data_IF_252184631838
#
_entry.id   IF_252184631838
#
_cell.length_a   1.000
_cell.length_b   1.000
_cell.length_c   1.000
_cell.angle_alpha   90.00
_cell.angle_beta   90.00
_cell.angle_gamma   90.00
#
_symmetry.space_group_name_H-M   'P 1'
#
loop_
_entity.id
_entity.type
_entity.pdbx_description
1 polymer ?
#
# COMPACT_ATOMS: atom_id res chain seq x y z
N UNK A 1 26.55 -51.18 17.51
CA UNK A 1 26.90 -52.01 16.55
C UNK A 1 26.12 -52.83 17.04
N UNK A 2 24.42 -52.47 16.81
CA UNK A 2 23.75 -54.20 16.45
C UNK A 2 23.14 -53.96 15.14
N UNK A 3 22.25 -54.97 14.66
CA UNK A 3 21.67 -54.86 13.04
C UNK A 3 20.28 -54.89 13.46
N UNK A 4 19.71 -54.07 12.36
CA UNK A 4 18.45 -54.27 11.86
C UNK A 4 17.03 -55.15 11.93
N UNK A 5 15.84 -55.14 11.29
CA UNK A 5 15.68 -54.57 9.77
C UNK A 5 14.30 -53.58 9.88
N UNK A 6 14.71 -52.87 8.19
CA UNK A 6 13.45 -52.46 7.67
C UNK A 6 11.89 -52.00 8.27
N UNK A 7 11.04 -51.15 7.46
CA UNK A 7 10.92 -50.70 6.02
C UNK A 7 10.03 -49.31 6.25
N UNK A 8 11.03 -48.37 5.09
CA UNK A 8 9.54 -47.54 4.78
C UNK A 8 10.31 -46.54 3.54
N UNK A 9 9.98 -46.86 2.36
CA UNK A 9 9.20 -46.02 1.32
C UNK A 9 10.64 -44.56 1.30
N UNK A 10 11.91 -45.54 -0.29
CA UNK A 10 12.67 -45.20 -0.42
C UNK A 10 12.37 -43.44 -0.97
N UNK A 11 13.04 -42.28 -0.32
CA UNK A 11 13.05 -41.22 -1.67
C UNK A 11 14.71 -41.14 -0.73
N UNK A 12 15.72 -41.23 -1.77
CA UNK A 12 16.90 -40.52 -1.93
C UNK A 12 16.73 -38.66 -1.98
N UNK A 13 17.17 -38.13 -0.95
CA UNK A 13 17.07 -36.72 -0.72
C UNK A 13 19.07 -36.41 -1.43
N UNK A 14 18.81 -35.94 -2.70
CA UNK A 14 19.84 -34.82 -3.27
C UNK A 14 19.65 -33.65 -3.45
N UNK A 15 20.72 -32.67 -2.54
CA UNK A 15 20.95 -31.57 -2.83
C UNK A 15 21.15 -31.25 -4.29
N UNK A 16 21.06 -30.45 -5.02
CA UNK A 16 21.19 -29.55 -5.95
C UNK A 16 21.01 -27.86 -5.97
N UNK A 17 22.07 -27.01 -5.83
CA UNK A 17 21.86 -26.07 -6.28
C UNK A 17 21.86 -25.76 -7.34
N UNK A 18 21.22 -24.81 -8.01
CA UNK A 18 20.83 -23.81 -9.22
C UNK A 18 20.73 -24.67 -10.25
N UNK A 19 19.01 -24.89 -10.66
CA UNK A 19 18.89 -24.50 -12.32
C UNK A 19 17.13 -25.56 -12.19
N UNK A 20 16.64 -24.85 -13.04
CA UNK A 20 14.79 -25.67 -13.32
C UNK A 20 15.21 -26.98 -13.93
N UNK A 21 14.78 -28.08 -13.56
CA UNK A 21 14.47 -28.99 -13.91
C UNK A 21 12.90 -29.50 -13.68
N UNK A 22 11.88 -29.37 -15.07
CA UNK A 22 10.93 -29.97 -14.67
C UNK A 22 10.62 -30.94 -15.13
N UNK A 23 10.03 -32.16 -14.30
CA UNK A 23 10.07 -33.84 -14.79
C UNK A 23 8.40 -33.79 -15.54
N UNK A 24 9.05 -34.21 -16.89
CA UNK A 24 7.74 -34.53 -17.21
C UNK A 24 7.51 -36.43 -17.76
N UNK A 25 6.27 -37.45 -17.93
CA UNK A 25 6.00 -38.98 -17.59
C UNK A 25 6.44 -38.74 -19.41
N UNK A 26 7.10 -40.36 -19.15
CA UNK A 26 7.54 -40.53 -20.40
C UNK A 26 6.34 -41.22 -21.07
N UNK A 27 5.34 -40.31 -22.21
CA UNK A 27 4.76 -41.43 -23.50
C UNK A 27 4.52 -40.15 -24.55
N UNK A 28 4.92 -39.26 -25.28
CA UNK A 28 4.76 -37.97 -26.11
C UNK A 28 5.36 -38.51 -27.00
N UNK A 29 5.77 -39.30 -27.97
CA UNK A 29 6.36 -39.52 -29.47
C UNK A 29 5.66 -39.79 -30.72
N UNK A 30 4.31 -39.92 -30.27
CA UNK A 30 3.37 -40.20 -31.79
C UNK A 30 1.98 -39.18 -31.72
N UNK A 31 2.41 -38.08 -31.58
CA UNK A 31 0.86 -36.68 -32.09
C UNK A 31 1.50 -35.52 -32.69
N UNK A 32 2.86 -35.40 -32.76
CA UNK A 32 3.05 -33.95 -33.48
C UNK A 32 3.88 -34.39 -35.07
N UNK A 33 2.76 -35.13 -36.08
CA UNK A 33 3.17 -35.46 -37.33
C UNK A 33 2.39 -35.28 -38.34
N UNK A 34 0.95 -34.60 -37.96
CA UNK A 34 0.07 -34.35 -38.64
C UNK A 34 -0.54 -33.47 -38.98
N UNK A 35 -0.34 -32.39 -37.66
CA UNK A 35 -0.63 -31.23 -38.17
C UNK A 35 -0.38 -30.12 -38.93
N UNK A 36 0.89 -30.31 -39.05
CA UNK A 36 2.01 -29.28 -39.86
C UNK A 36 1.61 -29.52 -41.39
N UNK A 37 0.59 -30.66 -41.81
CA UNK A 37 0.72 -31.37 -43.47
C UNK A 37 -1.10 -30.86 -44.05
N UNK A 38 -1.69 -30.37 -43.30
CA UNK A 38 -2.89 -29.81 -43.68
C UNK A 38 -2.95 -28.58 -43.55
N UNK A 39 -2.10 -27.35 -43.53
CA UNK A 39 -1.81 -26.27 -43.62
C UNK A 39 -1.45 -25.89 -44.96
N UNK A 40 -0.83 -26.93 -45.56
CA UNK A 40 -0.03 -26.63 -47.11
C UNK A 40 -1.54 -26.78 -48.23
N UNK A 41 -2.71 -27.15 -47.93
CA UNK A 41 -3.33 -27.82 -48.70
C UNK A 41 -4.63 -26.13 -49.26
N UNK A 42 -4.18 -25.48 -48.14
CA UNK A 42 -5.65 -24.02 -48.14
C UNK A 42 -5.21 -22.71 -48.36
N UNK A 43 -3.94 -22.92 -49.19
CA UNK A 43 -3.47 -21.58 -49.34
C UNK A 43 -2.80 -21.69 -51.00
N UNK A 44 -3.13 -22.46 -51.70
CA UNK A 44 -2.66 -22.37 -53.14
C UNK A 44 -2.26 -21.16 -53.52
N UNK A 45 -0.58 -21.68 -53.95
CA UNK A 45 0.36 -20.21 -54.57
C UNK A 45 0.18 -19.68 -55.99
N UNK A 46 -0.24 -18.46 -55.81
CA UNK A 46 0.04 -17.29 -56.30
C UNK A 46 1.55 -16.81 -56.15
N UNK A 47 2.34 -16.43 -56.82
CA UNK A 47 3.57 -15.61 -56.89
C UNK A 47 3.06 -14.30 -57.26
N UNK A 48 3.66 -13.51 -56.24
CA UNK A 48 3.45 -11.96 -56.40
C UNK A 48 4.34 -11.60 -57.78
N UNK A 49 3.87 -10.93 -58.59
CA UNK A 49 5.05 -10.28 -58.93
C UNK A 49 5.95 -9.29 -58.80
N UNK A 50 6.76 -8.91 -59.60
CA UNK A 50 7.46 -7.88 -58.92
C UNK A 50 6.90 -6.54 -58.94
N UNK A 51 7.01 -5.26 -58.75
CA UNK A 51 6.79 -3.99 -58.33
C UNK A 51 8.11 -3.36 -58.98
N UNK A 52 7.40 -2.32 -59.74
CA UNK A 52 8.70 -1.47 -60.43
C UNK A 52 9.82 -0.54 -59.37
N UNK A 53 10.75 -0.11 -59.41
CA UNK A 53 11.42 0.63 -58.40
C UNK A 53 11.40 2.41 -58.75
N UNK A 54 10.40 2.55 -57.47
CA UNK A 54 10.62 4.38 -57.68
C UNK A 54 11.65 4.92 -57.44
N UNK A 55 11.89 5.99 -58.72
CA UNK A 55 13.34 6.52 -58.57
C UNK A 55 13.67 7.72 -56.97
N UNK A 56 14.67 7.23 -56.99
CA UNK A 56 15.21 7.76 -55.49
C UNK A 56 15.15 9.74 -55.81
N UNK A 57 14.58 10.04 -54.68
CA UNK A 57 14.29 11.50 -54.51
C UNK A 57 15.43 11.43 -53.15
N UNK A 58 15.80 12.63 -53.80
CA UNK A 58 17.36 13.05 -53.27
C UNK A 58 16.91 14.60 -51.72
N UNK A 59 16.66 14.01 -50.70
CA UNK A 59 16.37 14.60 -49.44
C UNK A 59 17.11 15.65 -48.68
N UNK A 60 16.25 16.54 -49.14
CA UNK A 60 17.02 18.40 -48.54
C UNK A 60 17.19 18.16 -47.05
N UNK A 61 18.00 18.85 -46.15
CA UNK A 61 18.17 18.63 -44.99
C UNK A 61 16.77 19.24 -44.40
N UNK A 62 16.19 18.82 -43.17
CA UNK A 62 15.46 19.21 -42.52
C UNK A 62 15.80 20.44 -41.40
N UNK A 63 14.78 21.62 -41.75
CA UNK A 63 14.14 22.47 -41.04
C UNK A 63 14.42 22.44 -39.26
N UNK A 64 15.61 23.08 -38.64
CA UNK A 64 15.67 23.24 -37.45
C UNK A 64 13.95 23.32 -36.57
N UNK A 65 13.79 22.69 -35.93
CA UNK A 65 12.46 22.84 -35.17
C UNK A 65 12.17 24.04 -34.38
N UNK A 66 11.25 24.87 -34.06
CA UNK A 66 11.16 25.88 -33.43
C UNK A 66 11.10 25.82 -31.86
N UNK A 67 11.57 26.86 -30.83
CA UNK A 67 11.91 26.52 -29.59
C UNK A 67 10.79 25.93 -29.12
N UNK A 68 10.17 24.92 -27.72
CA UNK A 68 9.60 24.92 -27.30
C UNK A 68 8.58 25.90 -26.49
N UNK A 69 6.99 26.39 -26.82
CA UNK A 69 6.45 27.67 -26.12
C UNK A 69 6.43 26.92 -24.67
N UNK A 70 7.11 28.46 -23.50
CA UNK A 70 7.29 27.64 -22.27
C UNK A 70 5.75 27.81 -21.94
N UNK A 71 5.97 26.52 -20.90
CA UNK A 71 4.87 26.03 -20.01
C UNK A 71 4.19 26.85 -19.46
N UNK A 72 2.45 26.86 -19.34
CA UNK A 72 1.63 27.74 -19.41
C UNK A 72 2.64 27.72 -17.60
N UNK A 73 2.04 28.62 -16.69
CA UNK A 73 2.43 28.69 -15.50
C UNK A 73 1.03 27.93 -14.36
N UNK A 74 1.87 26.97 -13.46
CA UNK A 74 0.95 25.98 -12.72
C UNK A 74 -0.36 27.28 -12.45
N UNK A 75 -1.80 26.19 -12.95
CA UNK A 75 -3.11 27.04 -12.37
C UNK A 75 -3.03 27.08 -10.83
N UNK A 76 -3.34 28.49 -10.59
CA UNK A 76 -3.55 28.73 -9.30
C UNK A 76 -4.14 27.50 -8.23
N UNK A 77 -4.02 26.80 -6.59
CA UNK A 77 -4.84 25.80 -6.20
C UNK A 77 -6.00 26.24 -6.12
N UNK A 78 -7.16 25.46 -6.39
CA UNK A 78 -8.20 25.84 -5.66
C UNK A 78 -8.31 26.17 -4.16
N UNK A 79 -8.98 27.48 -3.85
CA UNK A 79 -9.38 27.87 -2.54
C UNK A 79 -10.14 27.04 -1.95
N UNK A 80 -9.86 26.25 -0.80
CA UNK A 80 -10.99 25.86 -0.36
C UNK A 80 -11.38 26.50 0.75
N UNK A 81 -12.96 26.39 1.48
CA UNK A 81 -12.93 26.92 2.76
C UNK A 81 -12.62 25.94 4.03
N UNK A 82 -11.94 26.80 4.86
CA UNK A 82 -11.93 26.48 5.86
C UNK A 82 -12.51 26.20 7.02
N UNK A 83 -12.88 25.92 8.04
CA UNK A 83 -13.54 25.87 9.08
C UNK A 83 -12.38 25.93 10.30
N UNK A 84 -12.11 26.68 11.01
CA UNK A 84 -11.20 26.86 12.23
C UNK A 84 -11.40 26.77 13.40
N UNK A 85 -11.54 25.94 14.66
CA UNK A 85 -11.04 25.80 16.11
C UNK A 85 -9.89 26.47 16.28
N UNK A 86 -9.52 26.37 17.94
CA UNK A 86 -8.70 26.78 18.57
C UNK A 86 -7.23 25.46 18.51
N UNK A 87 -7.63 24.62 18.33
CA UNK A 87 -6.84 23.20 17.86
C UNK A 87 -6.62 22.87 16.27
N UNK A 88 -7.56 23.05 15.37
CA UNK A 88 -8.10 22.62 14.26
C UNK A 88 -8.59 23.25 12.83
N UNK A 89 -7.97 23.04 11.77
CA UNK A 89 -8.74 23.12 11.18
C UNK A 89 -9.02 22.35 10.08
N UNK A 90 -10.36 22.39 9.97
CA UNK A 90 -10.91 21.38 9.18
C UNK A 90 -12.07 22.15 7.49
N UNK A 91 -11.40 21.40 6.54
CA UNK A 91 -11.86 22.51 5.22
C UNK A 91 -13.39 21.36 4.78
N UNK A 92 -14.19 22.70 4.62
CA UNK A 92 -15.27 22.65 4.02
C UNK A 92 -16.07 21.83 2.94
N UNK A 93 -16.69 20.76 3.16
CA UNK A 93 -16.97 19.95 2.05
C UNK A 93 -19.30 20.25 1.95
N UNK A 94 -19.71 20.75 1.18
CA UNK A 94 -21.22 20.76 0.87
C UNK A 94 -21.40 19.36 1.36
N UNK A 95 -20.86 18.13 1.02
CA UNK A 95 -21.40 16.86 1.05
C UNK A 95 -20.31 15.91 1.68
N UNK A 96 -20.66 15.05 2.03
CA UNK A 96 -19.43 13.74 2.45
C UNK A 96 -19.40 12.72 0.99
N UNK A 97 -20.01 12.94 0.42
CA UNK A 97 -20.09 12.53 -0.94
C UNK A 97 -18.83 13.35 -2.00
N UNK A 98 -18.85 14.47 -1.82
CA UNK A 98 -18.23 15.72 -2.32
C UNK A 98 -17.07 15.58 -1.75
N UNK A 99 -16.70 15.26 -0.16
CA UNK A 99 -14.81 14.68 0.32
C UNK A 99 -14.54 13.42 -0.48
N UNK A 100 -15.54 12.59 -0.51
CA UNK A 100 -14.97 11.04 -1.30
C UNK A 100 -14.74 11.03 -2.16
N UNK A 101 -15.24 11.53 -3.18
CA UNK A 101 -14.80 12.23 -4.34
C UNK A 101 -13.78 13.38 -4.59
N UNK A 102 -13.38 14.34 -3.85
CA UNK A 102 -12.27 14.65 -3.51
C UNK A 102 -10.76 13.37 -3.34
N UNK A 103 -11.14 12.81 -2.48
CA UNK A 103 -10.43 11.93 -2.15
C UNK A 103 -9.84 10.81 -2.83
N UNK A 104 -11.00 9.99 -3.35
CA UNK A 104 -10.89 9.15 -4.81
C UNK A 104 -9.73 9.80 -5.99
N UNK A 105 -10.15 11.19 -6.01
CA UNK A 105 -9.25 12.02 -7.19
C UNK A 105 -7.81 12.27 -7.11
N UNK A 106 -7.24 12.04 -5.82
CA UNK A 106 -5.70 11.57 -5.62
C UNK A 106 -4.52 11.08 -7.01
N UNK A 107 -5.29 9.84 -6.43
CA UNK A 107 -4.56 8.61 -7.05
C UNK A 107 -3.98 9.04 -8.38
N UNK A 108 -5.33 9.42 -9.23
CA UNK A 108 -4.54 9.61 -10.83
C UNK A 108 -4.01 11.06 -11.10
N UNK A 109 -3.52 11.47 -10.56
CA UNK A 109 -2.53 12.56 -10.13
C UNK A 109 -0.81 12.23 -9.56
N UNK A 110 -1.21 11.20 -9.30
CA UNK A 110 0.44 10.74 -8.87
C UNK A 110 0.74 9.28 -9.13
N UNK A 111 2.32 9.76 -9.30
CA UNK A 111 3.08 8.00 -9.38
C UNK A 111 3.81 8.17 -8.47
N UNK A 112 3.40 6.92 -7.81
CA UNK A 112 3.75 6.22 -6.59
C UNK A 112 5.03 5.04 -7.18
N UNK A 113 5.24 4.70 -7.66
CA UNK A 113 6.16 3.67 -8.17
C UNK A 113 7.27 4.13 -7.08
N UNK A 114 8.35 5.28 -8.00
CA UNK A 114 9.42 4.94 -6.57
C UNK A 114 9.01 5.67 -4.98
N UNK A 115 8.12 5.85 -4.69
CA UNK A 115 7.54 6.78 -3.39
C UNK A 115 7.31 5.17 -2.44
N UNK A 116 6.33 4.30 -2.85
CA UNK A 116 6.02 3.04 -2.59
C UNK A 116 7.14 2.38 -1.57
N UNK A 117 8.58 2.23 -2.65
CA UNK A 117 10.10 1.52 -1.91
C UNK A 117 10.52 1.83 -1.27
N UNK A 118 10.29 3.13 -1.19
CA UNK A 118 11.62 4.23 -0.15
C UNK A 118 10.60 4.45 1.24
N UNK A 119 9.02 4.29 0.47
CA UNK A 119 8.39 4.27 2.22
C UNK A 119 8.09 3.23 2.62
N UNK A 120 7.66 2.25 1.63
CA UNK A 120 7.89 0.58 2.69
C UNK A 120 8.93 0.12 3.38
N UNK A 121 10.25 0.33 2.54
CA UNK A 121 11.39 0.20 3.21
C UNK A 121 11.70 1.45 4.85
N UNK A 122 11.43 2.01 4.72
CA UNK A 122 11.60 2.98 6.20
C UNK A 122 10.75 3.00 6.89
N UNK A 123 9.21 2.49 6.02
CA UNK A 123 8.25 2.50 7.21
C UNK A 123 8.57 0.86 8.28
N UNK A 124 8.87 -0.01 7.47
CA UNK A 124 9.47 -1.68 7.82
C UNK A 124 10.64 -1.00 8.83
N UNK A 125 11.27 -0.85 9.05
CA UNK A 125 12.38 -0.19 9.77
C UNK A 125 12.38 0.41 11.13
N UNK A 126 11.17 1.38 10.58
CA UNK A 126 10.61 2.01 11.48
C UNK A 126 9.38 0.87 12.71
N UNK A 127 8.49 0.41 12.07
CA UNK A 127 7.76 -0.41 12.74
C UNK A 127 8.08 -1.97 13.28
N UNK A 128 9.52 -2.51 12.43
CA UNK A 128 9.92 -3.56 12.68
C UNK A 128 10.20 -3.67 14.26
N UNK A 129 11.22 -1.87 14.80
CA UNK A 129 11.84 -1.72 16.19
C UNK A 129 10.70 -1.86 17.25
N UNK A 130 9.34 -1.25 17.04
CA UNK A 130 7.94 -1.04 17.84
C UNK A 130 7.53 -2.40 17.78
N UNK A 131 7.49 -3.39 16.84
CA UNK A 131 6.53 -4.79 16.69
C UNK A 131 7.82 -6.06 17.26
N UNK A 132 9.31 -5.42 17.63
CA UNK A 132 10.16 -6.15 17.90
C UNK A 132 9.78 -7.00 19.44
N UNK A 133 9.33 -8.25 19.76
CA UNK A 133 8.78 -8.78 20.63
C UNK A 133 7.27 -8.98 20.51
N UNK A 134 6.81 -8.64 19.20
CA UNK A 134 5.56 -9.01 19.12
C UNK A 134 5.62 -10.50 17.84
N UNK A 135 4.33 -11.15 17.99
CA UNK A 135 4.46 -12.54 17.20
C UNK A 135 4.07 -12.06 16.13
N UNK A 136 5.08 -12.94 14.75
CA UNK A 136 4.92 -12.39 13.58
C UNK A 136 3.55 -13.20 13.06
N UNK A 137 2.87 -13.14 12.25
CA UNK A 137 1.48 -13.93 11.71
C UNK A 137 -0.16 -12.93 11.95
N UNK A 138 0.12 -12.04 13.06
CA UNK A 138 -0.96 -11.12 13.35
C UNK A 138 -1.78 -10.57 12.10
N UNK A 139 -2.79 -9.77 12.26
CA UNK A 139 -3.60 -9.34 10.82
C UNK A 139 -3.42 -8.21 11.50
N UNK A 140 -3.59 -7.56 10.34
CA UNK A 140 -3.17 -5.67 10.20
C UNK A 140 -4.01 -5.15 9.40
N UNK A 141 -4.96 -3.81 9.56
CA UNK A 141 -5.57 -3.06 9.12
C UNK A 141 -4.94 -1.73 8.60
N UNK A 142 -4.59 -1.41 7.80
CA UNK A 142 -4.16 -0.54 7.01
C UNK A 142 -5.25 0.67 6.28
N UNK A 143 -5.13 1.90 6.91
CA UNK A 143 -6.36 3.08 6.42
C UNK A 143 -5.78 4.25 5.56
N UNK A 144 -6.02 3.80 4.78
CA UNK A 144 -6.08 5.23 3.43
C UNK A 144 -4.51 4.93 2.37
N UNK A 145 -5.18 3.61 2.37
CA UNK A 145 -3.19 2.62 1.81
C UNK A 145 -3.30 2.41 0.37
N UNK A 146 -3.75 3.22 -0.06
CA UNK A 146 -3.88 3.52 -1.87
C UNK A 146 -3.29 2.53 -2.26
N UNK A 147 -1.90 2.31 -2.51
CA UNK A 147 -1.64 1.04 -3.50
C UNK A 147 -1.06 0.10 -2.43
N UNK A 148 -0.73 0.14 -1.26
CA UNK A 148 -0.53 -0.64 -0.41
C UNK A 148 0.46 -0.71 0.01
N UNK A 149 1.58 -0.02 -0.12
CA UNK A 149 2.79 0.40 0.03
C UNK A 149 3.33 0.00 1.73
N UNK A 150 2.46 0.24 2.73
CA UNK A 150 2.51 -0.13 4.09
C UNK A 150 2.24 -1.75 3.99
N UNK A 151 1.31 -2.23 3.25
CA UNK A 151 0.96 -3.66 3.35
C UNK A 151 2.08 -4.11 2.54
N UNK A 152 3.04 -3.85 1.60
CA UNK A 152 4.41 -4.27 1.48
C UNK A 152 5.13 -4.46 2.68
N UNK A 153 5.35 -3.58 3.77
CA UNK A 153 6.17 -3.30 4.83
C UNK A 153 5.71 -4.08 5.68
N UNK A 154 4.15 -4.64 6.50
CA UNK A 154 4.02 -5.25 7.48
C UNK A 154 3.92 -7.15 7.15
N UNK A 155 4.22 -6.98 5.52
CA UNK A 155 4.39 -8.47 4.80
C UNK A 155 5.98 -9.09 4.87
N UNK A 156 6.81 -7.98 4.83
CA UNK A 156 8.34 -8.62 5.09
C UNK A 156 8.44 -8.48 6.23
N UNK A 157 7.89 -7.89 7.24
CA UNK A 157 7.83 -8.28 8.72
C UNK A 157 6.84 -9.38 9.40
N UNK A 158 6.36 -10.26 8.16
CA UNK A 158 5.91 -11.65 8.75
C UNK A 158 4.85 -11.27 9.33
N UNK A 159 3.63 -10.30 9.01
CA UNK A 159 2.38 -10.15 9.50
C UNK A 159 1.64 -10.33 8.31
N UNK A 160 0.12 -10.28 8.27
CA UNK A 160 -1.13 -10.86 7.42
C UNK A 160 -1.51 -9.22 7.29
N UNK A 161 -1.53 -8.01 6.30
CA UNK A 161 -1.98 -6.61 6.30
C UNK A 161 -3.45 -7.17 5.29
N UNK A 162 -4.53 -6.30 5.49
CA UNK A 162 -5.11 -5.97 4.35
C UNK A 162 -5.40 -4.12 4.28
N UNK A 163 -5.14 -3.53 2.83
CA UNK A 163 -5.13 -2.24 3.26
C UNK A 163 -7.08 -1.94 3.12
N UNK A 164 -7.18 -0.95 3.27
CA UNK A 164 -8.60 -0.10 2.67
C UNK A 164 -8.24 1.17 2.44
N UNK A 165 -8.75 1.74 1.18
CA UNK A 165 -8.65 2.82 0.42
C UNK A 165 -10.10 3.53 -0.28
N UNK A 166 -10.20 4.27 -0.56
CA UNK A 166 -11.41 4.93 -1.41
C UNK A 166 -11.05 4.74 -2.44
N UNK A 167 -9.80 4.46 -3.51
CA UNK A 167 -9.52 4.15 -4.47
C UNK A 167 -8.16 3.56 -4.74
N UNK A 168 -8.05 2.47 -4.60
CA UNK A 168 -6.40 1.85 -4.38
C UNK A 168 -6.15 1.11 -5.93
N UNK A 169 -6.76 1.40 -6.75
CA UNK A 169 -6.50 1.55 -8.35
C UNK A 169 -6.80 -0.22 -8.89
N UNK A 170 -6.44 -0.08 -10.08
CA UNK A 170 -6.86 -1.63 -10.91
C UNK A 170 -6.38 -2.58 -10.74
N UNK A 171 -6.94 -3.60 -10.01
CA UNK A 171 -6.15 -5.07 -9.56
C UNK A 171 -4.93 -5.05 -8.77
N UNK A 172 -5.37 -4.51 -7.50
CA UNK A 172 -4.84 -4.22 -6.57
C UNK A 172 -5.00 -5.65 -5.90
N UNK A 173 -3.82 -6.29 -4.72
CA UNK A 173 -4.04 -7.06 -4.67
C UNK A 173 -4.09 -7.28 -2.68
N UNK A 174 -3.79 -5.84 -2.36
CA UNK A 174 -3.19 -5.50 -1.10
C UNK A 174 -4.21 -5.03 -0.30
N UNK A 175 -4.69 -4.13 -1.23
CA UNK A 175 -6.03 -2.81 -0.50
C UNK A 175 -7.35 -3.06 -1.37
N UNK A 176 -8.35 -3.29 -0.72
CA UNK A 176 -9.69 -3.54 -1.22
C UNK A 176 -10.46 -1.81 -0.98
N UNK A 177 -11.27 -1.51 -1.95
CA UNK A 177 -12.11 -0.87 -2.01
C UNK A 177 -12.94 -0.79 -0.61
N UNK A 178 -12.75 0.60 0.35
CA UNK A 178 -13.62 0.98 1.12
C UNK A 178 -13.53 2.45 1.59
N UNK A 179 -14.42 2.68 2.92
CA UNK A 179 -14.19 4.06 3.77
C UNK A 179 -13.95 3.98 4.98
N UNK A 180 -12.97 4.22 5.81
CA UNK A 180 -12.39 3.73 7.20
C UNK A 180 -13.31 5.12 8.03
N UNK A 181 -14.06 5.52 7.39
CA UNK A 181 -15.14 6.14 8.50
C UNK A 181 -16.18 5.08 8.59
N UNK A 182 -16.31 3.87 8.16
CA UNK A 182 -17.41 2.90 8.18
C UNK A 182 -16.32 1.79 7.67
N UNK A 183 -16.06 0.80 8.80
CA UNK A 183 -15.23 -0.35 8.31
C UNK A 183 -16.37 -1.58 8.28
N UNK A 184 -16.09 -2.13 7.29
CA UNK A 184 -16.75 -3.07 6.83
C UNK A 184 -16.61 -4.80 8.29
N UNK A 185 -15.57 -4.42 8.83
CA UNK A 185 -14.97 -5.52 9.39
C UNK A 185 -15.98 -5.58 11.24
N UNK A 186 -15.57 -6.73 11.60
CA UNK A 186 -16.12 -7.03 13.33
C UNK A 186 -15.62 -6.42 14.05
N UNK A 187 -15.85 -6.69 15.21
CA UNK A 187 -15.67 -5.56 16.55
C UNK A 187 -14.36 -6.76 17.22
N UNK A 188 -13.12 -6.04 17.71
CA UNK A 188 -12.17 -6.58 18.03
C UNK A 188 -11.44 -8.10 17.14
N UNK A 189 -11.52 -7.64 15.75
CA UNK A 189 -11.07 -8.78 15.02
C UNK A 189 -9.28 -8.32 14.34
N UNK A 190 -9.13 -7.25 14.96
CA UNK A 190 -7.94 -6.93 14.13
C UNK A 190 -6.75 -6.54 15.69
N UNK A 191 -5.49 -7.44 14.98
CA UNK A 191 -4.23 -7.47 15.90
C UNK A 191 -3.63 -5.62 15.51
N UNK A 192 -3.38 -5.04 14.85
CA UNK A 192 -3.05 -4.06 14.86
C UNK A 192 -3.30 -3.13 13.73
N UNK A 193 -3.92 -1.80 13.75
CA UNK A 193 -4.64 -1.05 13.09
C UNK A 193 -3.48 0.15 12.72
N UNK A 194 -2.70 0.53 11.14
CA UNK A 194 -2.08 1.15 11.06
C UNK A 194 -2.57 2.26 9.94
N UNK A 195 -2.34 3.79 10.64
CA UNK A 195 -2.02 4.74 9.23
C UNK A 195 -1.43 5.58 9.68
N UNK A 196 -1.40 6.44 8.34
CA UNK A 196 -0.56 7.84 8.17
C UNK A 196 -1.31 8.95 7.45
N UNK A 197 -3.07 8.85 7.37
CA UNK A 197 -3.50 9.54 6.73
C UNK A 197 -5.11 9.90 7.53
N UNK A 198 -4.47 10.43 8.76
CA UNK A 198 -5.13 11.14 9.88
C UNK A 198 -5.76 12.50 9.61
N UNK A 199 -4.87 12.87 8.38
CA UNK A 199 -4.49 14.49 8.37
C UNK A 199 -6.09 14.46 6.57
N UNK A 200 -6.32 12.95 6.07
CA UNK A 200 -7.48 12.90 5.19
C UNK A 200 -9.05 12.90 5.46
N UNK A 201 -8.74 12.87 7.54
CA UNK A 201 -10.06 12.61 7.89
C UNK A 201 -11.28 13.70 7.44
N UNK A 202 -12.33 13.04 7.19
CA UNK A 202 -13.56 13.90 7.57
C UNK A 202 -14.25 14.33 8.81
N UNK A 203 -14.12 12.76 9.38
CA UNK A 203 -14.44 12.92 11.01
C UNK A 203 -13.34 12.08 11.88
N UNK A 204 -12.72 12.44 12.43
CA UNK A 204 -11.52 11.63 12.93
C UNK A 204 -11.99 11.45 13.90
N UNK A 205 -12.81 11.37 15.00
CA UNK A 205 -13.64 10.92 15.81
C UNK A 205 -14.40 9.33 15.69
N UNK A 206 -14.99 9.74 14.30
CA UNK A 206 -15.73 8.82 13.65
C UNK A 206 -14.33 7.21 13.34
N UNK A 207 -13.46 8.07 12.60
CA UNK A 207 -12.27 7.35 12.75
C UNK A 207 -12.01 6.72 13.42
N UNK A 208 -11.40 7.27 14.88
CA UNK A 208 -11.08 6.34 16.06
C UNK A 208 -12.21 5.93 16.76
N UNK A 209 -13.15 5.92 16.79
CA UNK A 209 -14.10 4.92 17.48
C UNK A 209 -14.47 3.45 16.31
N UNK A 210 -13.97 3.74 15.20
CA UNK A 210 -13.72 2.50 14.08
C UNK A 210 -12.65 1.61 14.53
N UNK A 211 -11.41 2.67 14.65
CA UNK A 211 -10.21 1.54 15.20
C UNK A 211 -10.13 0.99 16.45
N UNK A 212 -10.67 2.03 17.71
CA UNK A 212 -10.87 1.34 18.32
C UNK A 212 -11.79 0.16 18.57
N UNK A 213 -13.03 -0.03 17.87
CA UNK A 213 -14.18 -1.60 17.37
C UNK A 213 -13.58 -2.47 17.11
N UNK A 214 -12.94 -1.88 15.64
CA UNK A 214 -12.37 -3.32 14.99
C UNK A 214 -10.74 -4.23 15.31
N UNK A 215 -9.87 -3.29 16.56
CA UNK A 215 -8.95 -3.28 17.75
C UNK A 215 -9.71 -4.51 18.25
N UNK A 216 -8.73 -5.69 18.74
CA UNK A 216 -8.56 -6.41 19.79
C UNK A 216 -8.28 -5.53 21.40
N UNK A 217 -8.82 -6.10 22.23
CA UNK A 217 -8.30 -5.86 23.81
C UNK A 217 -6.71 -5.21 23.59
N UNK A 218 -5.60 -6.63 23.45
CA UNK A 218 -4.86 -6.54 23.41
C UNK A 218 -3.65 -5.89 22.10
N UNK A 219 -4.58 -5.65 21.35
CA UNK A 219 -4.20 -5.22 19.50
C UNK A 219 -3.39 -3.49 20.15
N UNK A 220 -2.58 -3.04 19.09
CA UNK A 220 -2.17 -1.47 18.84
C UNK A 220 -2.97 -1.06 17.49
N UNK A 221 -2.47 0.28 18.15
CA UNK A 221 -2.88 1.33 16.70
C UNK A 221 -1.17 2.24 16.67
N UNK A 222 -1.52 2.20 15.69
CA UNK A 222 -0.19 2.83 15.17
C UNK A 222 -0.75 3.81 14.22
N UNK A 223 -0.21 5.17 14.62
CA UNK A 223 -0.34 6.26 13.51
C UNK A 223 0.64 7.23 13.40
N UNK A 224 1.31 7.23 12.12
CA UNK A 224 2.17 8.11 11.63
C UNK A 224 1.60 9.66 11.50
N UNK A 225 1.82 10.20 12.20
CA UNK A 225 1.69 11.92 12.51
C UNK A 225 1.84 12.86 11.88
N UNK A 226 1.64 13.69 10.90
CA UNK A 226 2.84 14.65 10.71
C UNK A 226 2.84 15.91 11.37
N UNK A 227 4.28 16.41 11.52
CA UNK A 227 4.29 17.57 12.29
C UNK A 227 3.62 18.99 11.76
N UNK A 228 2.83 19.15 12.13
CA UNK A 228 2.61 20.37 11.31
C UNK A 228 3.47 21.95 11.61
N UNK A 229 4.61 21.81 12.33
CA UNK A 229 5.54 23.27 12.41
C UNK A 229 6.45 22.94 10.75
N UNK A 230 6.68 21.65 10.31
CA UNK A 230 7.16 21.86 8.60
C UNK A 230 6.30 21.88 7.71
N UNK A 231 5.25 22.33 7.44
CA UNK A 231 4.35 22.25 6.89
C UNK A 231 2.88 23.02 6.78
N UNK A 232 1.99 23.41 6.48
CA UNK A 232 0.76 23.33 6.30
C UNK A 232 -0.20 22.40 5.50
N UNK A 233 -1.60 22.23 5.77
CA UNK A 233 -2.55 21.42 4.42
C UNK A 233 -2.32 21.51 3.32
N UNK A 234 -2.08 20.75 2.48
CA UNK A 234 -1.83 20.33 1.03
C UNK A 234 -3.65 20.38 0.67
N UNK A 235 -3.52 19.77 -1.04
CA UNK A 235 -4.83 20.36 -1.37
C UNK A 235 -5.45 18.89 -1.05
N UNK A 236 -5.36 17.86 -0.60
CA UNK A 236 -6.04 16.59 -0.04
C UNK A 236 -6.30 16.45 1.34
N UNK A 237 -5.75 17.34 2.43
CA UNK A 237 -5.92 17.15 3.68
C UNK A 237 -7.28 18.17 3.96
N UNK A 238 -8.28 17.34 4.95
CA UNK A 238 -9.16 17.43 5.19
C UNK A 238 -9.08 17.70 6.57
N UNK A 239 -8.21 17.48 7.61
CA UNK A 239 -8.31 18.09 8.46
C UNK A 239 -6.73 18.47 8.69
N UNK A 240 -6.66 19.76 9.91
CA UNK A 240 -5.26 19.73 10.47
C UNK A 240 -5.17 20.41 11.69
N UNK A 241 -4.36 19.87 12.19
CA UNK A 241 -4.18 20.11 13.74
C UNK A 241 -2.80 21.19 14.16
N UNK A 242 -3.11 21.87 15.17
CA UNK A 242 -2.00 23.00 15.32
C UNK A 242 -0.68 22.40 16.25
N UNK A 243 -0.93 21.34 16.86
CA UNK A 243 0.17 20.89 17.37
C UNK A 243 0.12 19.45 17.50
N UNK A 244 1.04 18.69 17.54
CA UNK A 244 0.65 16.89 17.37
C UNK A 244 0.55 16.71 18.82
N UNK A 245 0.17 17.27 19.80
CA UNK A 245 -0.36 17.16 21.35
C UNK A 245 -2.03 17.48 20.64
N UNK A 246 -2.15 18.34 19.91
CA UNK A 246 -3.91 18.43 19.45
C UNK A 246 -4.32 17.06 19.31
N UNK A 247 -3.57 17.27 18.11
CA UNK A 247 -4.40 15.39 17.50
C UNK A 247 -4.21 14.27 18.42
N UNK A 248 -3.12 13.80 19.14
CA UNK A 248 -2.72 12.65 20.09
C UNK A 248 -3.90 12.60 21.25
N UNK A 249 -4.50 13.81 21.88
CA UNK A 249 -5.33 14.22 22.76
C UNK A 249 -6.54 14.00 22.21
N UNK A 250 -6.69 14.33 20.90
CA UNK A 250 -8.03 14.00 20.75
C UNK A 250 -8.59 12.62 20.14
N UNK A 251 -7.18 11.91 19.58
CA UNK A 251 -7.20 10.19 19.96
C UNK A 251 -7.49 9.55 20.69
N UNK A 252 -7.20 10.12 21.65
CA UNK A 252 -7.19 9.47 23.41
C UNK A 252 -8.15 9.93 24.10
N UNK A 253 -9.10 10.60 23.46
CA UNK A 253 -10.47 11.01 24.01
C UNK A 253 -11.67 9.74 23.17
N UNK A 254 -10.77 9.16 22.37
CA UNK A 254 -11.58 8.31 21.51
C UNK A 254 -11.48 6.83 22.25
N UNK A 255 -11.09 6.35 23.26
CA UNK A 255 -11.13 4.94 24.18
C UNK A 255 -9.40 4.81 24.10
N UNK A 256 -8.51 5.01 23.61
CA UNK A 256 -6.96 4.79 23.50
C UNK A 256 -5.76 5.51 24.08
N UNK A 257 -5.09 5.32 25.12
CA UNK A 257 -3.69 6.10 25.28
C UNK A 257 -2.60 6.02 24.63
N UNK A 258 -1.13 6.25 24.66
CA UNK A 258 -0.14 6.59 24.07
C UNK A 258 0.50 5.71 24.86
N UNK A 259 1.07 4.51 24.29
CA UNK A 259 2.31 3.46 24.93
C UNK A 259 3.78 4.03 24.77
N UNK A 260 3.68 4.15 23.58
CA UNK A 260 5.25 4.70 22.52
C UNK A 260 5.02 5.69 21.75
N UNK A 261 6.03 6.31 21.66
CA UNK A 261 6.03 7.43 20.33
C UNK A 261 7.29 7.30 20.17
N UNK A 262 8.09 8.09 18.88
CA UNK A 262 9.16 8.32 18.35
C UNK A 262 9.28 9.26 16.84
N UNK A 263 9.37 10.31 16.88
CA UNK A 263 9.79 10.93 15.81
C UNK A 263 10.48 10.46 14.41
N UNK A 264 10.10 10.69 13.38
CA UNK A 264 10.84 10.39 12.47
C UNK A 264 11.07 11.84 11.22
N UNK A 265 11.72 11.74 9.94
CA UNK A 265 12.13 12.50 9.32
C UNK A 265 11.58 12.10 7.69
N UNK A 266 11.68 10.87 7.57
CA UNK A 266 11.34 10.29 6.28
C UNK A 266 9.81 9.50 5.98
N UNK A 267 9.16 9.41 5.14
CA UNK A 267 9.31 10.34 4.23
C UNK A 267 8.61 12.00 4.23
N UNK A 268 8.60 12.33 5.63
CA UNK A 268 8.12 13.47 5.90
C UNK A 268 8.54 13.66 7.40
N UNK A 269 8.55 14.83 7.73
CA UNK A 269 8.60 14.85 9.57
C UNK A 269 8.01 14.63 10.18
N UNK A 270 7.61 13.92 11.09
CA UNK A 270 6.33 13.34 11.77
C UNK A 270 6.64 12.73 13.39
N UNK A 271 5.62 12.13 13.95
CA UNK A 271 5.47 11.31 15.05
C UNK A 271 5.15 9.84 14.52
N UNK A 272 5.87 9.06 14.53
CA UNK A 272 4.79 7.46 15.17
C UNK A 272 4.69 7.59 16.09
N UNK A 273 2.91 7.41 16.43
CA UNK A 273 2.78 6.93 17.87
C UNK A 273 1.97 5.42 18.38
N UNK A 274 1.98 5.05 19.07
CA UNK A 274 1.22 3.42 19.42
C UNK A 274 0.57 4.15 20.32
N UNK A 275 -0.55 3.47 20.23
CA UNK A 275 -1.82 3.52 21.31
C UNK A 275 -2.47 2.41 21.51
N UNK A 276 -2.65 2.30 22.65
CA UNK A 276 -3.33 1.25 23.18
C UNK A 276 -4.85 1.28 23.97
N UNK A 277 -5.91 0.40 23.71
CA UNK A 277 -7.06 0.60 24.63
C UNK A 277 -6.61 0.98 26.18
N UNK A 278 -7.75 1.56 26.33
CA UNK A 278 -7.91 2.02 27.96
C UNK A 278 -7.59 1.12 28.52
N UNK A 279 -6.74 1.26 29.78
CA UNK A 279 -6.35 0.03 30.87
C UNK A 279 -5.76 -1.48 30.26
N UNK A 280 -5.40 -1.36 28.95
CA UNK A 280 -4.61 -2.55 28.32
C UNK A 280 -3.17 -2.72 28.55
N UNK A 281 -2.32 -1.35 29.04
CA UNK A 281 -1.39 -0.97 28.24
C UNK A 281 -0.31 -1.72 29.56
N UNK A 282 -0.93 -2.36 30.67
CA UNK A 282 0.02 -3.60 31.09
C UNK A 282 0.06 -5.10 30.60
N UNK A 283 -1.06 -5.14 29.57
CA UNK A 283 -0.74 -6.26 28.85
C UNK A 283 -0.17 -6.24 28.05
N UNK A 284 0.40 -5.20 27.58
CA UNK A 284 1.17 -5.32 26.09
C UNK A 284 2.82 -5.41 26.78
N UNK A 285 2.90 -4.75 27.58
CA UNK A 285 4.11 -4.51 28.63
C UNK A 285 4.49 -5.63 28.96
N UNK A 286 3.67 -6.62 29.34
CA UNK A 286 3.74 -7.94 29.83
C UNK A 286 4.12 -9.17 28.44
N UNK A 287 3.65 -8.65 26.98
CA UNK A 287 3.81 -9.68 26.04
C UNK A 287 4.93 -9.64 25.63
N UNK A 288 5.56 -7.84 25.16
CA UNK A 288 6.76 -7.62 25.43
C UNK A 288 7.84 -8.26 26.24
N UNK A 289 7.34 -8.18 27.42
CA UNK A 289 9.00 -9.18 27.90
C UNK A 289 8.93 -10.25 27.70
N UNK A 290 7.89 -11.57 27.03
CA UNK A 290 7.69 -12.32 26.90
C UNK A 290 8.26 -13.16 25.88
N UNK A 291 8.58 -12.12 24.49
CA UNK A 291 8.79 -12.45 23.24
C UNK A 291 10.11 -12.24 22.76
#
# INVERSE_FOLDING_TARGET
MREQPTDCAGVKVVYYSRGMATCAPADARETRRTWMGKLRELFGGKKPKPQPQKPAVVASAPKPAPAPAPKPAPAAKPAFDWSASESFQQRTYPTYEAYTEHQKSKLSKLDLTKYNVEFSAALQDRIGKVLNGFKPGGNVLCLGARTGAECDAFIKLGYFPIGIDLNPGEGNRYVVVGDFHDLQYADQSVDIVYTNALDHAFDLEKIVKEVTRVLKDDGVFIAEIVDPSVRGPGDYEAIWWKTLGDVIERIEKGGVTVWENEDFEFPWKGRQVIFVKNGNRRVLDTKKASS
#
